data_IF_293885141864
#
_entry.id   IF_293885141864
#
_cell.length_a   1.000
_cell.length_b   1.000
_cell.length_c   1.000
_cell.angle_alpha   90.00
_cell.angle_beta   90.00
_cell.angle_gamma   90.00
#
_symmetry.space_group_name_H-M   'P 1'
#
loop_
_entity.id
_entity.type
_entity.pdbx_description
1 polymer ?
#
# COMPACT_ATOMS: atom_id res chain seq x y z
N UNK A 1 61.50 21.32 -32.47
CA UNK A 1 60.16 20.83 -33.25
C UNK A 1 59.75 19.49 -32.86
N UNK A 2 60.25 19.03 -32.53
CA UNK A 2 60.21 17.17 -31.86
C UNK A 2 59.15 17.64 -30.26
N UNK A 3 59.86 17.96 -29.66
CA UNK A 3 59.44 18.40 -27.94
C UNK A 3 58.04 18.87 -27.92
N UNK A 4 57.63 19.93 -28.96
CA UNK A 4 56.45 20.38 -28.77
C UNK A 4 55.24 19.65 -29.51
N UNK A 5 55.69 18.15 -30.25
CA UNK A 5 54.87 17.71 -30.76
C UNK A 5 54.36 16.22 -29.72
N UNK A 6 55.60 15.55 -28.88
CA UNK A 6 55.46 14.79 -27.89
C UNK A 6 54.34 15.60 -26.66
N UNK A 7 54.88 17.05 -26.34
CA UNK A 7 54.11 17.05 -25.23
C UNK A 7 52.50 17.88 -25.77
N UNK A 8 52.10 17.73 -27.02
CA UNK A 8 50.71 17.92 -27.65
C UNK A 8 49.99 16.39 -27.66
N UNK A 9 50.41 15.66 -27.88
CA UNK A 9 50.27 14.09 -28.11
C UNK A 9 49.71 13.69 -26.72
N UNK A 10 51.04 13.71 -25.45
CA UNK A 10 50.45 13.36 -24.22
C UNK A 10 49.42 14.34 -23.78
N UNK A 11 49.10 15.76 -23.79
CA UNK A 11 47.88 16.63 -23.61
C UNK A 11 47.00 15.77 -23.87
N UNK A 12 46.75 15.53 -25.36
CA UNK A 12 45.24 14.98 -25.57
C UNK A 12 45.10 13.06 -25.15
N UNK A 13 45.93 12.58 -25.40
CA UNK A 13 45.83 11.66 -24.52
C UNK A 13 45.14 11.76 -23.29
N UNK A 14 45.86 12.37 -22.43
CA UNK A 14 45.21 12.39 -20.57
C UNK A 14 44.04 13.47 -20.57
N UNK A 15 43.93 13.99 -21.70
CA UNK A 15 42.61 14.87 -21.59
C UNK A 15 41.47 13.90 -22.45
N UNK A 16 41.61 13.04 -22.70
CA UNK A 16 40.54 11.91 -24.13
C UNK A 16 40.62 11.23 -22.68
N UNK A 17 42.03 10.25 -22.03
CA UNK A 17 41.48 9.29 -20.79
C UNK A 17 40.52 10.21 -19.79
N UNK A 18 40.71 11.54 -19.02
CA UNK A 18 39.82 12.48 -18.30
C UNK A 18 38.43 12.42 -18.39
N UNK A 19 38.17 12.68 -20.21
CA UNK A 19 36.94 12.75 -20.63
C UNK A 19 36.66 10.97 -20.84
N UNK A 20 36.95 10.28 -20.99
CA UNK A 20 35.93 8.52 -21.37
C UNK A 20 36.02 8.27 -19.16
N UNK A 21 36.91 8.83 -18.55
CA UNK A 21 36.47 8.38 -16.97
C UNK A 21 35.29 9.50 -16.16
N UNK A 22 35.41 10.34 -16.76
CA UNK A 22 34.05 11.11 -16.82
C UNK A 22 32.94 10.74 -16.94
N UNK A 23 32.92 10.23 -18.68
CA UNK A 23 31.88 9.64 -19.05
C UNK A 23 31.40 8.62 -18.63
N UNK A 24 32.46 7.60 -18.59
CA UNK A 24 31.84 6.43 -17.57
C UNK A 24 32.01 6.79 -16.12
N UNK A 25 31.82 7.86 -15.32
CA UNK A 25 31.56 7.72 -14.22
C UNK A 25 30.12 8.76 -13.86
N UNK A 26 29.50 9.24 -15.17
CA UNK A 26 28.42 10.06 -15.59
C UNK A 26 27.15 8.81 -15.70
N UNK A 27 27.92 7.94 -17.02
CA UNK A 27 27.15 6.67 -16.78
C UNK A 27 26.81 5.92 -15.86
N UNK A 28 27.59 4.92 -15.01
CA UNK A 28 27.63 4.76 -13.41
C UNK A 28 26.49 5.65 -12.85
N UNK A 29 26.56 6.53 -12.88
CA UNK A 29 25.51 7.82 -12.00
C UNK A 29 24.28 7.44 -12.42
N UNK A 30 24.54 7.37 -13.93
CA UNK A 30 22.65 7.39 -14.41
C UNK A 30 22.29 5.97 -14.30
N UNK A 31 23.24 4.58 -14.18
CA UNK A 31 22.63 3.36 -13.93
C UNK A 31 21.58 3.28 -12.53
N UNK A 32 22.39 4.40 -11.34
CA UNK A 32 21.57 4.27 -10.34
C UNK A 32 20.57 5.15 -9.98
N UNK A 33 20.41 6.22 -11.29
CA UNK A 33 18.78 6.62 -10.83
C UNK A 33 17.94 5.36 -10.62
N UNK A 34 17.32 5.34 -9.55
CA UNK A 34 16.38 4.01 -9.03
C UNK A 34 15.20 4.41 -9.82
N UNK A 35 15.02 3.30 -10.06
CA UNK A 35 13.35 3.11 -10.61
C UNK A 35 12.63 3.43 -9.95
N UNK A 36 11.37 4.89 -10.64
CA UNK A 36 10.57 5.01 -9.77
C UNK A 36 9.49 4.29 -9.83
N UNK A 37 8.60 3.27 -8.82
CA UNK A 37 7.71 2.56 -8.73
C UNK A 37 6.14 3.25 -9.19
N UNK A 38 5.44 2.92 -9.78
CA UNK A 38 4.02 3.37 -9.75
C UNK A 38 3.06 2.52 -8.71
N UNK A 39 2.62 3.30 -8.11
CA UNK A 39 1.87 2.50 -6.80
C UNK A 39 0.18 2.74 -6.66
N UNK A 40 -0.44 2.17 -7.10
CA UNK A 40 -2.28 2.03 -7.23
C UNK A 40 -2.59 1.95 -6.02
N UNK A 41 -4.20 3.07 -5.46
CA UNK A 41 -4.56 2.84 -4.37
C UNK A 41 -6.26 2.45 -4.96
N UNK A 42 -6.94 1.88 -4.12
CA UNK A 42 -8.18 1.90 -4.86
C UNK A 42 -9.25 1.67 -3.45
N UNK A 43 -9.69 2.54 -3.34
CA UNK A 43 -10.58 3.06 -1.92
C UNK A 43 -11.76 2.74 -2.13
N UNK A 44 -12.90 2.16 -1.17
CA UNK A 44 -14.02 1.89 -1.14
C UNK A 44 -14.86 3.83 -0.81
N UNK A 45 -14.02 4.68 0.03
CA UNK A 45 -14.53 5.61 0.60
C UNK A 45 -13.33 6.51 0.29
N UNK A 46 -13.51 7.75 1.21
CA UNK A 46 -12.58 8.69 1.18
C UNK A 46 -11.92 8.82 2.52
N UNK A 47 -11.46 10.01 3.09
CA UNK A 47 -10.80 10.57 4.34
C UNK A 47 -11.70 10.64 5.28
N UNK A 48 -12.89 10.83 5.13
CA UNK A 48 -13.85 11.04 5.96
C UNK A 48 -14.33 9.84 6.73
N UNK A 49 -14.16 8.77 6.01
CA UNK A 49 -14.43 7.79 6.80
C UNK A 49 -13.19 7.21 7.43
N UNK A 50 -13.49 6.45 8.80
CA UNK A 50 -12.88 6.52 9.54
C UNK A 50 -11.83 4.94 9.27
N UNK A 51 -12.15 4.20 8.14
CA UNK A 51 -11.62 3.06 8.00
C UNK A 51 -10.76 3.27 6.60
N UNK A 52 -11.04 3.98 5.53
CA UNK A 52 -10.92 4.25 4.65
C UNK A 52 -9.46 5.38 5.04
N UNK A 53 -9.24 6.19 5.81
CA UNK A 53 -8.52 7.30 6.36
C UNK A 53 -7.54 6.79 6.31
N UNK A 54 -7.54 5.74 7.44
CA UNK A 54 -6.69 4.48 7.80
C UNK A 54 -4.91 4.19 6.47
N UNK A 55 -6.01 3.75 6.08
CA UNK A 55 -5.07 3.13 4.21
C UNK A 55 -4.44 4.88 3.84
N UNK A 56 -5.43 5.84 3.58
CA UNK A 56 -5.08 7.18 3.38
C UNK A 56 -3.90 7.58 4.06
N UNK A 57 -3.46 7.35 5.70
CA UNK A 57 -2.51 7.92 6.47
C UNK A 57 -1.53 6.76 6.26
N UNK A 58 -1.61 5.49 5.97
CA UNK A 58 -0.47 4.31 5.29
C UNK A 58 0.43 4.83 4.36
N UNK A 59 -0.39 5.49 3.22
CA UNK A 59 0.04 6.05 1.90
C UNK A 59 1.05 7.26 1.90
N UNK A 60 0.38 8.19 2.59
CA UNK A 60 1.43 9.15 2.81
C UNK A 60 2.51 9.01 3.75
N UNK A 61 2.04 7.78 4.51
CA UNK A 61 3.45 7.69 5.29
C UNK A 61 4.58 6.85 4.42
N UNK A 62 4.14 6.45 3.58
CA UNK A 62 5.40 5.35 2.24
C UNK A 62 5.54 6.88 0.99
N UNK A 63 4.55 7.71 0.78
CA UNK A 63 4.99 8.93 -0.15
C UNK A 63 6.46 9.19 0.81
N UNK A 64 5.93 9.78 1.87
CA UNK A 64 7.27 10.29 3.31
C UNK A 64 8.94 9.51 3.14
N UNK A 65 8.24 8.13 3.39
CA UNK A 65 9.59 7.28 3.46
C UNK A 65 10.46 7.59 2.11
N UNK A 66 9.88 7.01 0.72
CA UNK A 66 10.26 6.53 -0.27
C UNK A 66 10.44 8.01 -1.39
N UNK A 67 9.70 9.19 -0.77
CA UNK A 67 9.43 10.40 -1.58
C UNK A 67 9.83 10.03 -3.53
N UNK A 68 10.81 10.50 -4.18
CA UNK A 68 10.91 10.15 -5.78
C UNK A 68 10.85 8.73 -5.99
N UNK A 69 10.93 7.72 -5.22
CA UNK A 69 11.17 6.16 -5.20
C UNK A 69 9.56 5.56 -6.03
N UNK A 70 9.02 6.45 -5.07
CA UNK A 70 7.09 6.16 -5.70
C UNK A 70 6.34 7.01 -6.07
N UNK A 71 5.44 6.51 -7.33
CA UNK A 71 4.51 8.11 -7.88
C UNK A 71 3.58 6.72 -7.60
N UNK A 72 2.50 8.07 -6.74
CA UNK A 72 0.97 6.93 -6.17
C UNK A 72 -0.21 7.75 -6.93
N UNK A 73 -1.13 6.99 -7.52
CA UNK A 73 -2.14 6.94 -8.29
C UNK A 73 -3.28 6.30 -7.24
N UNK A 74 -4.05 7.49 -6.99
CA UNK A 74 -5.14 6.74 -5.72
C UNK A 74 -6.81 7.14 -6.67
N UNK A 75 -7.20 5.96 -6.41
CA UNK A 75 -8.82 6.28 -6.89
C UNK A 75 -9.51 6.08 -5.21
N UNK A 76 -10.65 7.05 -5.75
CA UNK A 76 -11.57 7.80 -3.88
C UNK A 76 -12.90 6.91 -4.66
N UNK A 77 -13.55 6.65 -3.71
CA UNK A 77 -15.21 6.26 -3.69
C UNK A 77 -15.52 5.09 -4.72
N UNK A 78 -14.71 4.65 -4.91
CA UNK A 78 -15.24 3.28 -5.79
C UNK A 78 -16.33 1.80 -4.61
N UNK A 79 -17.47 2.27 -5.16
CA UNK A 79 -18.54 1.52 -4.78
C UNK A 79 -17.98 0.00 -5.23
N UNK A 80 -18.40 -0.80 -4.16
CA UNK A 80 -18.44 -2.71 -4.09
C UNK A 80 -18.70 -3.24 -5.53
N UNK A 81 -18.61 -3.92 -6.73
CA UNK A 81 -18.84 -4.08 -7.86
C UNK A 81 -18.66 -3.41 -9.01
N UNK A 82 -17.96 -2.16 -8.44
CA UNK A 82 -17.72 -1.09 -10.13
C UNK A 82 -16.01 -1.09 -9.91
N UNK A 83 -15.45 -1.82 -9.14
CA UNK A 83 -13.91 -1.91 -9.52
C UNK A 83 -13.03 -2.43 -10.30
N UNK A 84 -13.92 -2.91 -11.43
CA UNK A 84 -13.01 -3.43 -12.50
C UNK A 84 -12.48 -2.36 -13.10
N UNK A 85 -13.75 -1.08 -13.78
CA UNK A 85 -12.83 -0.05 -14.80
C UNK A 85 -11.63 0.74 -14.09
N UNK A 86 -12.08 1.14 -12.47
CA UNK A 86 -10.51 1.72 -12.23
C UNK A 86 -9.80 0.85 -11.95
N UNK A 87 -9.41 -0.39 -11.80
CA UNK A 87 -8.66 -1.21 -11.62
C UNK A 87 -7.79 -1.44 -13.26
N UNK A 88 -8.58 -1.11 -13.75
CA UNK A 88 -8.16 -1.40 -15.97
C UNK A 88 -7.44 0.05 -15.80
N UNK A 89 -8.20 1.15 -14.97
CA UNK A 89 -7.24 2.52 -15.19
C UNK A 89 -5.88 2.77 -14.62
N UNK A 90 -5.94 2.11 -13.32
CA UNK A 90 -4.46 1.75 -12.35
C UNK A 90 -3.51 1.09 -13.36
N UNK A 91 -4.16 -0.09 -14.20
CA UNK A 91 -3.16 -0.96 -14.73
C UNK A 91 -2.68 -0.18 -16.46
N UNK A 92 -3.73 0.28 -16.70
CA UNK A 92 -3.37 0.95 -18.00
C UNK A 92 -2.13 2.35 -17.36
N UNK A 93 -2.64 2.87 -16.28
CA UNK A 93 -1.23 3.78 -16.18
C UNK A 93 0.03 3.76 -15.85
N UNK A 94 0.24 1.95 -15.70
CA UNK A 94 1.63 1.44 -15.37
C UNK A 94 1.90 1.22 -13.83
N UNK A 95 0.94 1.48 -13.05
CA UNK A 95 0.98 0.88 -11.85
C UNK A 95 1.67 -0.70 -11.78
N UNK A 96 3.03 -0.73 -11.38
CA UNK A 96 3.39 -2.05 -11.02
C UNK A 96 3.36 -2.79 -9.60
N UNK A 97 2.17 -2.11 -8.69
CA UNK A 97 1.82 -2.00 -7.40
C UNK A 97 0.32 -1.42 -7.46
N UNK A 98 -0.19 -2.41 -6.75
CA UNK A 98 -1.42 -1.79 -6.60
C UNK A 98 -2.93 -2.50 -5.69
N UNK A 99 -3.41 -1.61 -4.69
CA UNK A 99 -3.55 -1.93 -3.38
C UNK A 99 -4.90 -1.83 -3.48
N UNK A 100 -5.83 -2.73 -3.16
CA UNK A 100 -7.57 -3.11 -2.97
C UNK A 100 -7.94 -2.98 -1.22
N UNK A 101 -8.81 -2.23 -1.23
CA UNK A 101 -8.83 -1.69 0.29
C UNK A 101 -10.31 -2.19 0.63
N UNK A 102 -10.68 -3.23 0.48
CA UNK A 102 -12.35 -2.99 0.76
C UNK A 102 -12.33 -4.88 -0.12
N UNK A 103 -12.91 -5.61 1.28
CA UNK A 103 -13.33 -6.86 1.00
C UNK A 103 -13.68 -7.93 -0.13
N UNK A 104 -14.72 -6.89 -0.57
CA UNK A 104 -15.81 -7.63 -1.82
C UNK A 104 -15.22 -7.55 -3.29
N UNK A 105 -14.22 -6.83 -3.78
CA UNK A 105 -12.96 -6.33 -4.33
C UNK A 105 -12.06 -7.69 -4.40
N UNK A 106 -12.11 -8.23 -3.36
CA UNK A 106 -11.01 -9.54 -3.56
C UNK A 106 -11.27 -10.86 -5.01
N UNK A 107 -12.73 -10.77 -5.09
CA UNK A 107 -12.35 -11.20 -6.04
C UNK A 107 -12.09 -11.02 -7.81
N UNK A 108 -12.43 -9.46 -8.02
CA UNK A 108 -12.55 -9.07 -8.86
C UNK A 108 -10.34 -8.56 -9.07
N UNK A 109 -10.17 -8.51 -7.82
CA UNK A 109 -8.51 -7.98 -7.88
C UNK A 109 -8.06 -9.27 -8.29
N UNK A 110 -8.47 -10.22 -7.53
CA UNK A 110 -7.25 -11.87 -7.94
C UNK A 110 -7.66 -12.25 -9.24
N UNK A 111 -9.07 -11.85 -10.07
CA UNK A 111 -9.07 -11.93 -11.52
C UNK A 111 -7.92 -11.27 -12.38
N UNK A 112 -7.67 -9.77 -12.01
CA UNK A 112 -6.74 -9.47 -12.37
C UNK A 112 -5.11 -9.38 -12.01
N UNK A 113 -4.79 -9.79 -10.98
CA UNK A 113 -3.45 -10.42 -11.03
C UNK A 113 -3.21 -11.55 -11.63
N UNK A 114 -4.45 -12.58 -12.19
CA UNK A 114 -4.29 -13.71 -12.99
C UNK A 114 -3.92 -13.33 -14.92
N UNK A 115 -5.04 -11.83 -15.04
CA UNK A 115 -4.41 -11.16 -16.45
C UNK A 115 -3.55 -10.65 -16.25
N UNK A 116 -2.67 -10.42 -15.10
CA UNK A 116 -1.66 -9.26 -15.67
C UNK A 116 -0.52 -9.51 -14.35
N UNK A 117 0.02 -11.03 -14.98
CA UNK A 117 1.24 -11.51 -13.75
C UNK A 117 2.21 -10.46 -13.68
N UNK A 118 2.67 -9.49 -14.46
CA UNK A 118 3.88 -8.66 -14.23
C UNK A 118 3.57 -7.59 -13.08
N UNK A 119 2.01 -7.34 -12.60
CA UNK A 119 1.86 -6.52 -11.89
C UNK A 119 1.40 -6.98 -10.37
N UNK A 120 2.19 -6.74 -8.88
CA UNK A 120 1.99 -7.10 -7.72
C UNK A 120 0.22 -6.55 -7.93
N UNK A 121 -0.56 -7.10 -6.70
CA UNK A 121 -1.96 -6.91 -6.51
C UNK A 121 -2.03 -7.42 -4.58
N UNK A 122 -2.14 -6.47 -3.73
CA UNK A 122 -2.23 -6.28 -2.43
C UNK A 122 -3.72 -6.17 -1.74
N UNK A 123 -4.34 -7.05 -1.85
CA UNK A 123 -5.70 -7.25 -1.18
C UNK A 123 -5.82 -6.69 0.28
N UNK A 124 -6.34 -6.00 1.02
CA UNK A 124 -6.53 -5.88 1.99
C UNK A 124 -7.79 -6.54 2.73
N UNK A 125 -8.21 -7.30 3.62
CA UNK A 125 -9.16 -7.54 4.34
C UNK A 125 -10.08 -8.97 3.48
N UNK A 126 -9.74 -9.66 2.43
CA UNK A 126 -9.66 -10.37 2.17
C UNK A 126 -8.79 -11.80 2.13
N UNK A 127 -8.99 -13.36 2.64
CA UNK A 127 -8.08 -13.93 2.74
C UNK A 127 -8.26 -15.19 1.62
N UNK A 128 -8.46 -15.03 0.28
CA UNK A 128 -8.48 -15.65 -1.03
C UNK A 128 -7.31 -15.96 -1.41
N UNK A 129 -6.32 -15.14 -1.29
CA UNK A 129 -5.00 -15.43 -1.65
C UNK A 129 -4.64 -16.96 -1.69
N UNK A 130 -4.97 -17.93 -0.32
CA UNK A 130 -4.64 -19.52 -0.40
C UNK A 130 -5.76 -20.16 -0.98
N UNK A 131 -6.85 -19.76 -1.66
CA UNK A 131 -7.77 -20.07 -2.88
C UNK A 131 -7.19 -20.61 -4.02
N UNK A 132 -7.63 -21.75 -4.53
CA UNK A 132 -6.72 -22.10 -6.04
C UNK A 132 -8.24 -20.78 -6.88
N UNK A 133 -6.89 -20.42 -8.52
CA UNK A 133 -5.37 -20.83 -8.03
C UNK A 133 -4.77 -19.73 -7.50
N UNK A 134 -4.04 -20.45 -6.61
CA UNK A 134 -2.90 -19.30 -6.35
C UNK A 134 -1.59 -18.53 -7.15
N UNK A 135 -1.65 -17.40 -7.03
CA UNK A 135 -0.59 -16.52 -7.56
C UNK A 135 0.16 -16.02 -7.07
N UNK A 136 1.26 -15.74 -7.73
CA UNK A 136 2.61 -15.46 -7.13
C UNK A 136 2.65 -13.80 -7.04
N UNK A 137 1.83 -13.33 -7.72
CA UNK A 137 1.54 -11.72 -7.50
C UNK A 137 0.23 -11.17 -6.87
N UNK A 138 -0.18 -11.91 -6.28
CA UNK A 138 -1.63 -11.73 -5.71
C UNK A 138 -1.75 -12.05 -3.77
N UNK A 139 -1.08 -11.41 -3.00
CA UNK A 139 -0.96 -10.83 -1.94
C UNK A 139 -2.16 -10.38 -0.96
N UNK A 140 -2.92 -11.01 0.16
CA UNK A 140 -3.89 -10.58 1.20
C UNK A 140 -3.27 -10.03 2.69
N UNK A 141 -3.70 -9.29 2.89
CA UNK A 141 -3.14 -8.89 4.22
C UNK A 141 -4.64 -8.27 5.18
N UNK A 142 -4.40 -8.35 6.10
CA UNK A 142 -5.09 -8.13 7.36
C UNK A 142 -4.46 -7.62 8.99
N UNK A 143 -4.94 -6.49 9.25
CA UNK A 143 -4.67 -6.19 10.53
C UNK A 143 -4.76 -7.13 11.87
N UNK A 144 -4.20 -6.90 13.01
CA UNK A 144 -4.84 -7.48 13.69
C UNK A 144 -5.92 -6.99 14.75
N UNK A 145 -7.44 -6.83 14.39
CA UNK A 145 -8.27 -6.18 14.49
C UNK A 145 -8.26 -6.40 16.09
N UNK A 146 -8.33 -7.78 16.72
CA UNK A 146 -9.02 -8.41 17.70
C UNK A 146 -8.13 -7.57 19.06
N UNK A 147 -6.84 -7.02 18.56
CA UNK A 147 -6.04 -6.25 19.41
C UNK A 147 -6.98 -4.98 19.92
N UNK A 148 -7.33 -4.19 18.98
CA UNK A 148 -8.25 -3.23 18.81
C UNK A 148 -9.49 -3.48 19.78
N UNK A 149 -10.01 -4.91 19.55
CA UNK A 149 -11.32 -5.02 20.22
C UNK A 149 -10.81 -5.18 21.62
N UNK A 150 -10.13 -5.92 21.66
CA UNK A 150 -9.89 -6.06 23.39
C UNK A 150 -9.81 -4.88 24.24
N UNK A 151 -9.00 -3.83 23.62
CA UNK A 151 -8.82 -2.30 24.32
C UNK A 151 -10.23 -1.89 24.37
N UNK A 152 -10.79 -1.80 23.34
CA UNK A 152 -12.33 -1.07 23.17
C UNK A 152 -12.91 -2.20 24.21
N UNK A 153 -13.17 -3.37 24.05
CA UNK A 153 -13.71 -4.25 25.12
C UNK A 153 -13.43 -3.60 26.66
N UNK A 154 -12.31 -3.73 26.97
CA UNK A 154 -11.51 -3.17 28.40
C UNK A 154 -12.49 -1.59 28.66
N UNK A 155 -12.34 -0.85 27.78
CA UNK A 155 -12.91 0.56 28.02
C UNK A 155 -14.49 0.19 28.20
N UNK A 156 -15.24 -0.37 27.64
CA UNK A 156 -16.33 -0.67 27.69
C UNK A 156 -16.86 -1.37 29.05
N UNK A 157 -16.08 -2.20 29.58
CA UNK A 157 -16.34 -2.90 30.92
C UNK A 157 -15.66 -1.90 31.88
N UNK A 158 -14.88 -0.95 31.91
CA UNK A 158 -14.32 0.20 32.81
C UNK A 158 -15.68 1.41 33.12
N UNK A 159 -16.40 1.44 31.75
CA UNK A 159 -17.19 2.75 31.65
C UNK A 159 -18.74 1.94 32.14
N UNK A 160 -19.16 0.31 32.19
CA UNK A 160 -19.68 -0.35 33.06
C UNK A 160 -19.59 0.19 34.02
N UNK A 161 -18.64 -0.42 35.00
CA UNK A 161 -18.21 -0.28 36.40
C UNK A 161 -18.54 1.05 36.85
N UNK A 162 -17.91 1.77 35.63
CA UNK A 162 -18.55 3.97 36.42
C UNK A 162 -19.80 3.79 36.88
N UNK A 163 -20.49 3.36 35.57
CA UNK A 163 -21.83 3.31 35.99
C UNK A 163 -22.34 3.11 37.02
N UNK A 164 -22.33 1.83 37.58
CA UNK A 164 -22.62 0.61 38.59
C UNK A 164 -22.01 1.56 39.92
N UNK A 165 -20.48 2.14 39.93
CA UNK A 165 -20.51 2.91 41.01
C UNK A 165 -20.65 4.18 41.51
N UNK A 166 -21.24 4.90 40.17
CA UNK A 166 -22.04 6.11 40.76
C UNK A 166 -23.73 6.25 41.21
N UNK A 167 -24.03 4.84 40.67
CA UNK A 167 -25.56 4.49 40.86
C UNK A 167 -26.05 4.66 39.92
N UNK A 168 -25.96 4.89 38.36
CA UNK A 168 -26.63 5.16 37.35
C UNK A 168 -27.29 3.83 36.74
N UNK A 169 -26.81 2.63 36.91
CA UNK A 169 -27.49 1.52 36.62
C UNK A 169 -26.70 0.35 38.00
N UNK A 170 -27.96 -0.79 38.04
CA UNK A 170 -27.51 -1.50 38.91
C UNK A 170 -26.37 -3.04 38.23
N UNK A 171 -26.34 -4.04 39.12
CA UNK A 171 -25.47 -4.72 38.75
C UNK A 171 -26.05 -5.70 37.63
N UNK A 172 -27.09 -6.23 38.00
CA UNK A 172 -28.57 -7.04 36.94
C UNK A 172 -28.65 -5.76 35.92
N UNK A 173 -28.66 -4.27 36.21
CA UNK A 173 -28.79 -3.71 34.52
C UNK A 173 -27.83 -3.29 33.50
N UNK A 174 -26.27 -4.06 34.16
CA UNK A 174 -25.16 -4.67 33.39
C UNK A 174 -25.41 -5.52 32.07
N UNK A 175 -25.05 -4.41 30.88
CA UNK A 175 -25.22 -5.27 29.46
C UNK A 175 -24.24 -4.31 28.46
N UNK A 176 -23.60 -5.51 27.85
CA UNK A 176 -22.56 -4.55 26.79
C UNK A 176 -23.44 -4.71 25.46
N UNK A 177 -23.91 -4.38 24.40
CA UNK A 177 -23.98 -4.69 23.06
C UNK A 177 -23.03 -4.53 22.06
N UNK A 178 -22.77 -5.25 21.10
CA UNK A 178 -22.06 -5.50 20.21
C UNK A 178 -22.62 -5.59 18.66
N UNK A 179 -21.95 -4.24 17.71
CA UNK A 179 -22.52 -4.29 16.07
C UNK A 179 -21.69 -4.49 15.50
N UNK A 180 -21.81 -5.42 14.79
CA UNK A 180 -20.68 -6.06 13.54
C UNK A 180 -20.94 -4.72 12.97
N UNK A 181 -20.05 -5.02 11.95
CA UNK A 181 -20.37 -4.04 10.72
C UNK A 181 -20.51 -4.53 9.58
N UNK A 182 -20.36 -6.22 9.73
CA UNK A 182 -20.92 -7.04 8.70
C UNK A 182 -20.56 -8.36 9.12
N UNK A 183 -21.57 -9.59 8.65
CA UNK A 183 -21.48 -10.36 8.89
C UNK A 183 -20.25 -11.44 7.92
N UNK A 184 -19.23 -11.17 8.06
CA UNK A 184 -18.01 -11.30 8.17
C UNK A 184 -17.25 -12.37 8.65
N UNK A 185 -16.37 -13.73 8.54
CA UNK A 185 -15.74 -14.23 9.53
C UNK A 185 -14.97 -13.21 10.56
N UNK A 186 -14.33 -12.49 9.40
CA UNK A 186 -13.20 -10.94 10.13
C UNK A 186 -13.88 -10.27 11.47
N UNK A 187 -14.78 -10.21 10.63
CA UNK A 187 -15.81 -9.11 11.72
C UNK A 187 -16.29 -9.77 12.92
N UNK A 188 -16.86 -10.83 12.70
CA UNK A 188 -17.73 -11.85 13.63
C UNK A 188 -16.54 -12.13 14.58
N UNK A 189 -15.28 -13.17 13.93
CA UNK A 189 -14.52 -14.25 14.62
C UNK A 189 -13.32 -13.16 15.67
N UNK A 190 -12.83 -11.94 15.15
CA UNK A 190 -11.50 -11.36 15.72
C UNK A 190 -12.30 -10.68 16.46
#
# INVERSE_FOLDING_TARGET
IQMKRVYRITFLTVAAVIICVVAAHQFLLKEDAQKTIKVGFLYVGDATTTYTNNFIKAQIAVENEYGDRVEVIAKYNIAEGTEEKPLQELVDAGCELIFSTSYNYGVTTKEFAERYPDVQFCMATCANANEEPKLANYHTFMGEIYQGRYVSGVAAGLKLQELIENGTITKEQAKIGYVAAYPYPEVISG
#
